data_IF_548847782067
#
_entry.id   IF_548847782067
#
_cell.length_a   1.000
_cell.length_b   1.000
_cell.length_c   1.000
_cell.angle_alpha   90.00
_cell.angle_beta   90.00
_cell.angle_gamma   90.00
#
_symmetry.space_group_name_H-M   'P 1'
#
loop_
_entity.id
_entity.type
_entity.pdbx_description
1 polymer ?
#
# COMPACT_ATOMS: atom_id res chain seq x y z
N UNK A 1 -2.64 0.50 -17.50
CA UNK A 1 -1.88 1.65 -17.84
C UNK A 1 -1.28 2.09 -16.42
N UNK A 2 -0.08 2.76 -16.76
CA UNK A 2 0.79 2.90 -15.51
C UNK A 2 0.72 4.35 -15.46
N UNK A 3 -0.29 4.67 -14.06
CA UNK A 3 -0.49 6.12 -13.94
C UNK A 3 0.06 6.80 -13.23
N UNK A 4 1.05 5.83 -12.32
CA UNK A 4 2.69 6.36 -11.78
C UNK A 4 3.18 6.52 -12.02
N UNK A 5 3.49 6.03 -13.80
CA UNK A 5 4.96 6.22 -14.27
C UNK A 5 6.01 5.21 -13.75
N UNK A 6 5.43 4.39 -13.11
CA UNK A 6 5.82 3.26 -12.93
C UNK A 6 5.46 1.87 -13.49
N UNK A 7 6.24 1.25 -13.81
CA UNK A 7 5.76 -0.45 -14.19
C UNK A 7 6.37 -1.43 -13.35
N UNK A 8 5.32 -2.40 -12.72
CA UNK A 8 6.02 -3.52 -12.10
C UNK A 8 6.63 -4.42 -13.41
N UNK A 9 8.15 -5.16 -13.30
CA UNK A 9 8.53 -5.92 -14.06
C UNK A 9 8.45 -7.58 -13.27
N UNK A 10 8.02 -7.31 -12.20
CA UNK A 10 8.02 -8.96 -11.29
C UNK A 10 6.45 -9.34 -12.32
N UNK A 11 6.97 -10.97 -12.17
CA UNK A 11 5.92 -11.69 -12.91
C UNK A 11 5.74 -12.02 -14.22
N UNK A 12 6.30 -10.95 -14.79
CA UNK A 12 6.52 -10.70 -16.33
C UNK A 12 7.15 -11.64 -17.10
N UNK A 13 6.32 -12.21 -18.17
CA UNK A 13 7.42 -13.21 -19.07
C UNK A 13 7.97 -12.49 -19.96
N UNK A 14 9.33 -13.34 -20.27
CA UNK A 14 10.42 -12.56 -21.12
C UNK A 14 10.40 -13.26 -22.04
N UNK A 15 9.53 -14.19 -22.41
CA UNK A 15 9.26 -15.50 -23.66
C UNK A 15 8.74 -14.72 -24.76
N UNK A 16 9.40 -14.45 -25.58
CA UNK A 16 9.06 -14.11 -27.24
C UNK A 16 7.72 -14.06 -27.63
N UNK A 17 8.02 -16.14 -27.36
CA UNK A 17 6.73 -16.60 -28.11
C UNK A 17 5.91 -16.92 -27.07
N UNK A 18 5.43 -16.45 -25.84
CA UNK A 18 4.13 -16.11 -25.09
C UNK A 18 3.55 -15.24 -25.20
N UNK A 19 4.42 -13.53 -25.20
CA UNK A 19 4.10 -12.65 -25.94
C UNK A 19 2.75 -12.13 -26.92
N UNK A 20 2.88 -13.16 -27.82
CA UNK A 20 1.94 -12.85 -29.23
C UNK A 20 0.80 -13.31 -29.39
N UNK A 21 0.22 -14.29 -28.53
CA UNK A 21 -0.81 -15.24 -28.54
C UNK A 21 -2.01 -14.74 -27.70
N UNK A 22 -1.57 -13.73 -26.85
CA UNK A 22 -2.89 -13.54 -25.68
C UNK A 22 -2.99 -13.76 -24.15
N UNK A 23 -3.51 -13.08 -23.90
CA UNK A 23 -2.95 -12.57 -21.89
C UNK A 23 -3.54 -13.98 -21.47
N UNK A 24 -3.76 -14.85 -21.52
CA UNK A 24 -4.04 -16.25 -20.98
C UNK A 24 -3.34 -17.54 -21.41
N UNK A 25 -2.12 -17.47 -22.43
CA UNK A 25 -1.44 -18.49 -22.48
C UNK A 25 0.08 -18.27 -21.69
N UNK A 26 0.15 -17.75 -20.65
CA UNK A 26 1.60 -17.94 -20.52
C UNK A 26 1.91 -18.95 -19.43
N UNK A 27 2.72 -19.63 -19.56
CA UNK A 27 3.46 -20.52 -18.69
C UNK A 27 3.77 -19.83 -17.21
N UNK A 28 3.70 -18.98 -17.50
CA UNK A 28 4.32 -18.09 -15.93
C UNK A 28 3.54 -18.84 -14.54
N UNK A 29 4.73 -19.34 -13.79
CA UNK A 29 3.61 -19.89 -12.22
C UNK A 29 3.17 -18.69 -11.97
N UNK A 30 1.90 -18.79 -11.11
CA UNK A 30 1.56 -18.27 -9.95
C UNK A 30 1.83 -18.30 -8.71
N UNK A 31 3.22 -17.13 -8.12
CA UNK A 31 3.26 -17.63 -6.79
C UNK A 31 2.27 -17.74 -6.09
N UNK A 32 1.95 -18.62 -4.99
CA UNK A 32 1.00 -18.41 -3.90
C UNK A 32 1.58 -18.29 -2.77
N UNK A 33 2.78 -19.28 -2.51
CA UNK A 33 3.34 -19.08 -1.26
C UNK A 33 4.73 -18.42 -1.29
N UNK A 34 5.98 -17.82 -0.46
CA UNK A 34 7.46 -17.94 -0.53
C UNK A 34 8.27 -18.31 0.82
N UNK A 35 9.03 -19.06 0.38
CA UNK A 35 9.75 -19.48 1.74
C UNK A 35 10.45 -18.06 2.64
N UNK A 36 10.67 -17.31 1.34
CA UNK A 36 10.91 -15.42 2.35
C UNK A 36 9.90 -14.66 3.36
N UNK A 37 8.71 -15.21 3.02
CA UNK A 37 7.90 -15.07 3.88
C UNK A 37 8.07 -15.06 5.11
N UNK A 38 8.25 -16.51 5.50
CA UNK A 38 8.90 -17.02 7.02
C UNK A 38 9.65 -16.41 7.74
N UNK A 39 10.93 -16.03 6.45
CA UNK A 39 11.96 -15.20 6.99
C UNK A 39 11.60 -13.85 7.70
N UNK A 40 10.74 -13.31 6.98
CA UNK A 40 10.45 -11.77 7.13
C UNK A 40 9.73 -11.37 8.36
N UNK A 41 8.77 -12.81 8.47
CA UNK A 41 7.61 -12.82 9.36
C UNK A 41 8.30 -13.37 10.81
N UNK A 42 9.33 -14.18 10.79
CA UNK A 42 10.49 -14.21 12.16
C UNK A 42 11.29 -13.16 12.39
N UNK A 43 11.73 -12.19 11.45
CA UNK A 43 12.41 -10.73 11.30
C UNK A 43 11.56 -9.91 12.16
N UNK A 44 10.58 -9.64 11.35
CA UNK A 44 9.57 -8.63 12.19
C UNK A 44 9.10 -8.97 13.75
N UNK A 45 8.64 -10.74 13.91
CA UNK A 45 8.70 -11.13 15.57
C UNK A 45 9.39 -11.09 16.47
N UNK A 46 10.58 -11.37 15.50
CA UNK A 46 11.97 -11.41 16.61
C UNK A 46 12.22 -9.94 17.30
N UNK A 47 12.47 -9.41 16.34
CA UNK A 47 12.98 -7.73 16.47
C UNK A 47 11.75 -7.06 17.67
N UNK A 48 10.42 -7.25 17.18
CA UNK A 48 9.34 -6.71 18.30
C UNK A 48 9.38 -7.42 19.62
N UNK A 49 9.74 -8.54 19.83
CA UNK A 49 9.92 -9.01 21.07
C UNK A 49 11.38 -8.69 22.05
N UNK A 50 12.49 -8.72 21.08
CA UNK A 50 13.72 -8.32 21.62
C UNK A 50 14.31 -7.36 21.77
N UNK A 51 13.93 -6.62 20.66
CA UNK A 51 14.37 -5.14 20.43
C UNK A 51 15.88 -4.89 19.93
N UNK A 52 16.29 -6.33 19.42
CA UNK A 52 17.31 -6.15 18.61
C UNK A 52 17.28 -7.21 17.11
N UNK A 53 18.21 -7.30 16.51
CA UNK A 53 18.47 -8.32 15.18
C UNK A 53 19.59 -8.47 15.18
N UNK A 54 19.73 -9.78 16.22
CA UNK A 54 20.97 -10.98 16.06
C UNK A 54 20.53 -12.29 15.32
N UNK A 55 21.32 -13.43 15.82
CA UNK A 55 21.55 -14.83 15.58
C UNK A 55 20.58 -15.14 14.33
N UNK A 56 19.87 -15.76 14.22
CA UNK A 56 18.73 -16.16 13.66
C UNK A 56 18.03 -15.71 12.57
N UNK A 57 17.68 -13.93 13.06
CA UNK A 57 17.05 -13.17 12.67
C UNK A 57 17.93 -12.12 11.55
N UNK A 58 19.00 -11.81 11.99
CA UNK A 58 20.19 -11.71 11.32
C UNK A 58 20.50 -12.16 10.03
N UNK A 59 20.71 -13.64 10.39
CA UNK A 59 21.16 -14.59 8.69
C UNK A 59 19.94 -14.52 8.03
N UNK A 60 18.14 -14.50 8.52
CA UNK A 60 17.14 -14.62 7.70
C UNK A 60 17.21 -13.04 6.56
N UNK A 61 17.52 -11.92 7.68
CA UNK A 61 17.49 -10.68 6.56
C UNK A 61 19.09 -10.68 5.78
N UNK A 62 20.32 -11.08 6.14
CA UNK A 62 21.50 -10.80 5.31
C UNK A 62 21.43 -12.09 4.12
N UNK A 63 20.34 -13.40 4.29
CA UNK A 63 20.07 -14.40 3.29
C UNK A 63 18.96 -13.20 2.02
N UNK A 64 17.64 -12.67 2.53
CA UNK A 64 17.03 -11.89 1.73
C UNK A 64 17.66 -10.85 0.64
N UNK A 65 18.18 -10.29 1.55
CA UNK A 65 19.47 -8.83 1.26
C UNK A 65 20.74 -9.55 -0.23
N UNK A 66 20.81 -10.55 -0.01
CA UNK A 66 22.24 -11.36 -0.52
C UNK A 66 21.59 -12.28 -1.68
N UNK A 67 20.01 -12.85 -1.55
CA UNK A 67 19.57 -12.85 -2.84
C UNK A 67 19.53 -12.20 -3.40
N UNK A 68 18.70 -10.85 -3.18
CA UNK A 68 18.78 -9.98 -4.03
C UNK A 68 19.60 -9.05 -4.88
N UNK A 69 20.83 -9.40 -4.13
CA UNK A 69 22.03 -9.06 -4.89
C UNK A 69 22.60 -7.66 -3.98
N UNK A 70 21.92 -7.46 -2.83
CA UNK A 70 22.67 -5.81 -2.13
C UNK A 70 23.33 -6.66 -1.36
N UNK A 71 24.89 -6.12 -1.53
CA UNK A 71 25.72 -6.03 -0.91
C UNK A 71 26.03 -5.09 0.50
N UNK A 72 25.40 -4.22 0.61
CA UNK A 72 25.95 -3.67 1.55
C UNK A 72 24.94 -4.20 3.14
N UNK A 73 25.68 -3.75 4.00
CA UNK A 73 24.59 -4.06 5.76
C UNK A 73 24.26 -3.53 5.56
N UNK A 74 22.55 -4.65 6.25
CA UNK A 74 21.37 -3.65 6.62
C UNK A 74 21.75 -2.70 7.47
N UNK A 75 22.90 -3.15 8.86
CA UNK A 75 22.92 -1.72 10.03
C UNK A 75 23.25 -0.52 9.34
N UNK A 76 24.16 -0.37 8.33
CA UNK A 76 24.31 0.81 7.08
C UNK A 76 22.70 1.63 6.85
N UNK A 77 22.03 0.68 6.22
CA UNK A 77 20.85 0.92 5.54
C UNK A 77 19.69 1.85 6.94
N UNK A 78 19.82 1.10 7.86
CA UNK A 78 19.28 1.23 9.38
C UNK A 78 19.75 2.71 10.00
N UNK A 79 21.23 2.90 9.88
CA UNK A 79 22.20 4.04 10.66
C UNK A 79 21.84 5.53 9.60
N UNK A 80 21.55 5.16 8.27
CA UNK A 80 21.37 6.32 6.89
C UNK A 80 20.10 6.50 6.90
N UNK A 81 19.02 6.03 7.66
CA UNK A 81 17.84 6.15 8.17
C UNK A 81 17.30 7.57 8.85
N UNK A 82 16.94 8.65 8.00
CA UNK A 82 15.97 9.72 8.27
C UNK A 82 14.26 9.48 8.58
N UNK A 83 14.14 9.18 9.74
CA UNK A 83 12.65 9.16 10.03
C UNK A 83 12.01 9.98 9.89
N UNK A 84 12.05 11.52 9.98
CA UNK A 84 11.82 12.09 9.57
C UNK A 84 11.01 12.79 8.08
N UNK A 85 12.12 12.21 7.31
CA UNK A 85 12.14 12.23 5.60
C UNK A 85 11.22 11.23 5.15
N UNK A 86 10.63 9.80 6.14
CA UNK A 86 10.14 9.27 5.41
C UNK A 86 8.72 9.41 5.55
N UNK A 87 8.20 8.74 3.95
CA UNK A 87 7.06 9.44 3.63
C UNK A 87 5.71 7.83 3.69
N UNK A 88 6.32 7.05 3.57
CA UNK A 88 5.61 5.53 3.79
C UNK A 88 4.43 5.88 4.87
N UNK A 89 3.19 5.06 4.91
CA UNK A 89 2.63 5.16 5.89
C UNK A 89 2.95 4.08 7.09
N UNK A 90 4.14 3.29 7.33
CA UNK A 90 4.59 2.31 7.71
C UNK A 90 5.74 2.76 8.79
N UNK A 91 6.02 3.76 8.33
CA UNK A 91 6.70 4.83 9.05
C UNK A 91 6.38 5.88 10.26
N UNK A 92 4.97 5.90 9.97
CA UNK A 92 4.12 7.09 10.88
C UNK A 92 2.96 6.44 10.55
N UNK A 93 2.29 4.95 11.63
CA UNK A 93 1.10 4.55 11.76
C UNK A 93 0.62 5.72 12.65
N UNK A 94 1.09 6.90 13.54
CA UNK A 94 0.14 7.27 14.01
C UNK A 94 0.00 7.19 15.55
N UNK A 95 -0.18 6.06 15.61
CA UNK A 95 -1.21 5.27 16.82
C UNK A 95 0.35 4.70 17.93
N UNK A 96 1.22 4.52 17.86
CA UNK A 96 2.95 4.31 18.01
C UNK A 96 4.02 4.46 17.03
N UNK A 97 5.00 4.80 18.09
CA UNK A 97 6.29 4.88 17.24
C UNK A 97 7.14 3.75 16.43
N UNK A 98 7.44 3.98 15.46
CA UNK A 98 8.26 3.24 14.72
C UNK A 98 9.69 3.67 14.54
N UNK A 99 10.76 2.94 15.11
CA UNK A 99 12.22 2.81 15.26
C UNK A 99 12.43 3.12 13.45
N UNK A 100 13.86 3.64 13.34
CA UNK A 100 14.60 3.19 11.88
C UNK A 100 14.47 1.68 11.64
N UNK A 101 14.87 0.95 12.48
CA UNK A 101 15.04 -0.72 12.44
C UNK A 101 14.00 -1.40 12.19
N UNK A 102 12.69 -1.39 12.99
CA UNK A 102 11.44 -1.78 12.66
C UNK A 102 11.07 -1.13 11.17
N UNK A 103 11.26 0.30 10.87
CA UNK A 103 10.93 0.33 9.80
C UNK A 103 11.32 0.04 8.64
N UNK A 104 12.63 -0.46 8.58
CA UNK A 104 13.54 -0.56 7.36
C UNK A 104 13.27 -2.36 7.68
N UNK A 105 13.05 -2.82 8.56
CA UNK A 105 12.35 -4.65 8.32
C UNK A 105 10.71 -4.37 7.54
N UNK A 106 10.50 -3.15 7.96
CA UNK A 106 9.46 -3.59 7.15
C UNK A 106 9.26 -2.89 5.85
N UNK A 107 10.11 -1.87 5.87
CA UNK A 107 10.87 -1.85 3.96
C UNK A 107 11.45 -2.85 3.20
N UNK A 108 12.33 -3.58 4.23
CA UNK A 108 12.18 -5.02 3.31
C UNK A 108 11.41 -5.42 2.63
N UNK A 109 9.89 -5.89 4.03
CA UNK A 109 9.40 -6.80 3.25
C UNK A 109 8.43 -5.79 2.23
N UNK A 110 8.08 -4.97 2.59
CA UNK A 110 7.43 -3.74 1.53
C UNK A 110 8.52 -3.86 0.12
N UNK A 111 9.48 -4.17 -0.15
CA UNK A 111 10.26 -4.35 -0.96
C UNK A 111 10.59 -5.69 -1.71
N UNK A 112 10.52 -6.86 -1.14
CA UNK A 112 10.28 -7.83 -1.47
C UNK A 112 9.03 -8.64 -2.06
N UNK A 113 7.95 -7.81 -1.50
CA UNK A 113 5.96 -8.42 -2.00
C UNK A 113 5.57 -7.80 -2.72
N UNK A 114 6.44 -6.67 -3.47
CA UNK A 114 6.06 -5.82 -4.48
C UNK A 114 5.31 -6.47 -5.62
N UNK A 115 4.33 -6.34 -5.59
CA UNK A 115 3.23 -7.06 -6.84
C UNK A 115 2.53 -8.45 -6.47
N UNK A 116 2.49 -8.62 -4.80
CA UNK A 116 2.22 -9.81 -4.72
C UNK A 116 0.73 -9.80 -3.73
N UNK A 117 0.40 -8.67 -3.67
CA UNK A 117 -0.51 -8.11 -2.81
C UNK A 117 -0.38 -8.16 -1.47
N UNK A 118 0.57 -8.41 -1.07
CA UNK A 118 0.73 -8.46 1.02
C UNK A 118 0.74 -6.90 1.76
N UNK A 119 0.67 -6.13 1.01
CA UNK A 119 0.79 -4.80 1.24
C UNK A 119 0.09 -4.14 2.38
N UNK A 120 -1.53 -4.54 1.61
CA UNK A 120 -2.60 -3.82 2.60
C UNK A 120 -3.05 -4.99 3.83
N UNK A 121 -2.76 -6.34 3.77
CA UNK A 121 -2.34 -6.87 5.13
C UNK A 121 -1.67 -6.44 6.14
N UNK A 122 -0.53 -5.63 5.38
CA UNK A 122 0.56 -5.45 6.09
C UNK A 122 0.26 -3.90 7.07
N UNK A 123 -0.01 -3.33 5.91
CA UNK A 123 -0.44 -2.04 6.61
C UNK A 123 -1.91 -1.88 7.79
N UNK A 124 -2.87 -3.32 7.41
CA UNK A 124 -3.91 -2.68 8.20
C UNK A 124 -3.41 -4.01 9.40
N UNK A 125 -2.14 -5.17 9.77
CA UNK A 125 -2.07 -5.70 10.85
C UNK A 125 -0.69 -4.37 11.58
N UNK A 126 -0.42 -3.50 10.77
CA UNK A 126 0.36 -2.16 11.41
C UNK A 126 -0.47 -1.39 11.41
N UNK A 127 -1.45 -1.15 11.97
CA UNK A 127 -2.35 -0.05 11.82
C UNK A 127 -1.59 0.96 11.54
N UNK A 128 -1.22 1.33 10.17
CA UNK A 128 -0.67 1.99 9.63
C UNK A 128 -1.49 3.66 9.19
N UNK A 129 -2.65 3.00 9.04
CA UNK A 129 -3.87 3.67 8.38
C UNK A 129 -4.28 4.96 9.68
N UNK A 130 -3.65 4.64 10.98
CA UNK A 130 -3.94 4.95 11.62
C UNK A 130 -3.37 7.02 12.00
N UNK A 131 -2.46 6.94 10.71
CA UNK A 131 -2.00 8.15 10.72
C UNK A 131 -2.49 9.15 9.51
N UNK A 132 -3.60 8.53 9.14
CA UNK A 132 -4.24 8.87 8.08
C UNK A 132 -5.75 9.63 8.55
N UNK A 133 -5.97 9.13 9.78
CA UNK A 133 -7.25 9.36 10.50
C UNK A 133 -7.28 11.45 10.80
N UNK A 134 -6.23 12.36 10.60
CA UNK A 134 -5.54 13.43 10.92
C UNK A 134 -5.27 14.43 9.35
N UNK A 135 -4.44 13.18 8.50
CA UNK A 135 -3.89 13.28 7.15
C UNK A 135 -4.02 12.82 6.15
N UNK A 136 -4.73 13.29 5.02
CA UNK A 136 -4.82 12.58 4.21
C UNK A 136 -4.24 11.69 3.70
N UNK A 137 -3.69 10.50 3.11
CA UNK A 137 -2.78 10.05 2.07
C UNK A 137 -3.03 10.28 0.91
N UNK A 138 -1.82 10.56 -0.03
CA UNK A 138 -1.78 11.05 -0.96
C UNK A 138 -1.13 9.86 -2.17
N UNK A 139 -1.53 9.52 -2.86
CA UNK A 139 -0.44 8.41 -3.95
C UNK A 139 0.49 9.16 -4.88
N UNK A 140 1.72 9.14 -4.79
CA UNK A 140 2.43 10.27 -5.69
C UNK A 140 3.54 9.25 -6.51
N UNK A 141 3.19 9.34 -7.91
CA UNK A 141 4.40 8.62 -8.80
C UNK A 141 5.42 9.33 -9.05
N UNK A 142 5.78 9.33 -10.51
CA UNK A 142 7.22 9.56 -10.90
C UNK A 142 7.44 11.31 -11.29
N UNK A 143 8.72 11.80 -10.56
CA UNK A 143 8.68 13.20 -10.66
C UNK A 143 8.68 13.99 -12.08
N UNK A 144 7.39 13.89 -12.49
CA UNK A 144 7.22 14.33 -13.89
C UNK A 144 7.96 15.96 -14.21
N UNK A 145 6.82 17.09 -13.47
CA UNK A 145 6.77 18.17 -13.95
C UNK A 145 8.71 18.98 -13.63
N UNK A 146 9.17 18.28 -12.62
CA UNK A 146 10.48 19.10 -12.36
C UNK A 146 11.59 18.20 -13.16
N UNK A 147 11.58 17.18 -14.05
CA UNK A 147 12.39 16.36 -14.58
C UNK A 147 12.13 15.94 -16.06
N UNK A 148 11.47 14.76 -16.21
CA UNK A 148 10.86 14.36 -16.91
C UNK A 148 10.27 15.31 -18.24
N UNK A 149 9.21 16.02 -17.66
CA UNK A 149 8.47 17.01 -18.39
C UNK A 149 9.78 18.21 -19.25
N UNK A 150 11.32 18.29 -18.42
CA UNK A 150 11.96 18.83 -19.21
C UNK A 150 12.56 18.67 -20.58
N UNK A 151 12.73 17.38 -20.41
CA UNK A 151 13.60 16.49 -21.08
C UNK A 151 12.92 15.75 -21.94
N UNK A 152 11.23 14.97 -21.21
CA UNK A 152 10.70 13.81 -22.32
C UNK A 152 9.99 15.35 -23.65
N UNK A 153 10.15 14.41 -24.84
CA UNK A 153 9.74 14.96 -25.78
C UNK A 153 7.98 13.93 -26.40
N UNK A 154 7.10 15.07 -26.00
CA UNK A 154 5.57 14.29 -25.54
C UNK A 154 5.41 13.98 -27.77
N UNK A 155 4.77 13.08 -27.96
CA UNK A 155 4.71 12.31 -29.13
C UNK A 155 3.26 13.32 -29.67
N UNK A 156 3.17 13.92 -31.24
CA UNK A 156 2.56 15.04 -31.48
C UNK A 156 1.18 14.95 -31.38
N UNK A 157 0.81 13.77 -30.93
CA UNK A 157 -0.55 13.65 -30.99
C UNK A 157 -1.25 13.69 -29.58
N UNK A 158 -0.07 13.80 -28.51
CA UNK A 158 0.04 13.58 -27.07
C UNK A 158 -0.48 15.39 -26.58
N UNK A 159 -1.45 15.76 -26.12
CA UNK A 159 -1.38 16.61 -25.48
C UNK A 159 -1.55 16.66 -24.19
N UNK A 160 -1.27 17.35 -23.16
CA UNK A 160 -1.37 16.82 -21.41
C UNK A 160 -2.13 18.75 -21.17
N UNK A 161 -3.35 17.77 -20.39
CA UNK A 161 -4.13 19.01 -19.71
C UNK A 161 -4.17 18.49 -17.96
N UNK A 162 -4.03 19.51 -17.87
CA UNK A 162 -3.40 19.69 -16.43
C UNK A 162 -4.22 20.73 -15.33
N UNK A 163 -5.82 20.91 -16.56
CA UNK A 163 -6.47 22.33 -15.39
C UNK A 163 -7.38 20.84 -14.19
N UNK A 164 -7.39 20.98 -13.03
CA UNK A 164 -8.03 20.24 -11.95
C UNK A 164 -9.76 20.64 -12.07
N UNK A 165 -10.30 21.72 -12.72
CA UNK A 165 -11.47 22.08 -13.05
C UNK A 165 -12.03 21.94 -14.31
N UNK A 166 -11.18 21.28 -15.27
CA UNK A 166 -11.00 20.68 -16.82
C UNK A 166 -12.02 19.13 -16.35
N UNK A 167 -13.27 18.50 -16.55
CA UNK A 167 -13.21 17.33 -16.63
C UNK A 167 -12.54 16.66 -18.13
N UNK A 168 -11.87 16.95 -18.51
CA UNK A 168 -11.18 16.28 -19.86
C UNK A 168 -9.16 16.39 -19.31
N UNK A 169 -9.32 17.11 -18.40
CA UNK A 169 -7.89 16.86 -17.48
C UNK A 169 -7.55 15.23 -17.87
N UNK A 170 -5.79 15.00 -18.29
CA UNK A 170 -5.38 13.66 -18.07
C UNK A 170 -4.25 13.68 -17.33
N UNK A 171 -3.86 14.11 -16.86
CA UNK A 171 -2.79 14.64 -15.80
C UNK A 171 -2.98 15.25 -14.71
N UNK A 172 -2.65 15.28 -13.56
CA UNK A 172 -2.57 16.15 -12.27
C UNK A 172 -1.71 17.19 -12.71
N UNK A 173 -1.98 18.65 -11.97
CA UNK A 173 -1.88 19.48 -12.11
C UNK A 173 0.13 19.84 -12.01
N UNK A 174 0.58 20.68 -12.53
CA UNK A 174 2.17 21.08 -12.74
C UNK A 174 2.01 21.85 -11.33
N UNK A 175 1.05 22.04 -10.13
CA UNK A 175 1.53 22.64 -9.41
C UNK A 175 2.30 21.86 -8.11
N UNK A 176 1.75 20.00 -8.81
CA UNK A 176 2.66 19.28 -8.27
C UNK A 176 3.98 18.83 -8.50
N UNK A 177 5.04 18.37 -7.53
CA UNK A 177 6.09 18.01 -8.36
C UNK A 177 6.03 16.73 -9.04
N UNK A 178 5.39 15.47 -8.39
CA UNK A 178 4.99 14.37 -8.41
C UNK A 178 3.68 13.65 -9.30
N UNK A 179 3.30 13.25 -10.42
CA UNK A 179 2.44 12.72 -10.53
C UNK A 179 1.29 12.16 -9.50
N UNK A 180 0.39 12.97 -9.36
CA UNK A 180 -0.63 12.57 -8.41
C UNK A 180 -1.83 12.03 -9.23
N UNK A 181 -1.98 10.31 -9.12
CA UNK A 181 -2.98 9.41 -10.50
C UNK A 181 -4.16 10.20 -10.50
N UNK A 182 -4.73 10.01 -8.85
CA UNK A 182 -6.18 10.66 -8.46
C UNK A 182 -6.49 11.64 -8.59
N UNK A 183 -5.44 12.70 -8.80
CA UNK A 183 -5.86 14.13 -8.46
C UNK A 183 -5.78 14.96 -9.81
N UNK A 184 -5.95 14.13 -10.86
CA UNK A 184 -6.13 14.31 -12.47
C UNK A 184 -7.31 15.59 -12.76
N UNK A 185 -8.37 15.34 -11.90
CA UNK A 185 -10.10 15.95 -12.04
C UNK A 185 -10.62 16.35 -10.64
N UNK A 186 -10.80 17.24 -10.24
CA UNK A 186 -11.92 17.75 -8.96
C UNK A 186 -13.21 17.02 -8.96
N UNK A 187 -13.95 17.69 -10.36
CA UNK A 187 -15.28 17.24 -10.40
C UNK A 187 -15.85 16.23 -9.67
N UNK A 188 -16.39 15.83 -9.02
CA UNK A 188 -17.36 14.18 -8.14
C UNK A 188 -15.90 13.45 -7.93
N UNK A 189 -15.23 14.08 -7.36
CA UNK A 189 -13.52 12.92 -7.32
C UNK A 189 -13.60 13.72 -5.80
N UNK A 190 -13.95 12.73 -4.28
CA UNK A 190 -13.71 12.65 -3.12
C UNK A 190 -12.53 12.23 -3.11
N UNK A 191 -11.74 11.44 -3.48
CA UNK A 191 -10.26 11.46 -3.32
C UNK A 191 -9.32 12.46 -3.75
N UNK A 192 -9.80 13.13 -4.60
CA UNK A 192 -9.04 14.26 -5.20
C UNK A 192 -7.65 14.91 -4.53
N UNK A 193 -7.93 15.01 -3.03
CA UNK A 193 -7.03 15.99 -1.81
C UNK A 193 -6.18 14.60 -1.07
N UNK A 194 -6.81 13.11 -1.51
CA UNK A 194 -6.17 11.82 -1.02
C UNK A 194 -7.05 11.45 -0.08
N UNK A 195 -6.85 9.98 0.06
CA UNK A 195 -7.73 9.27 0.91
C UNK A 195 -7.94 9.27 2.64
N UNK A 196 -8.93 9.60 3.26
CA UNK A 196 -9.18 9.57 4.54
C UNK A 196 -9.58 8.23 4.71
N UNK A 197 -9.52 7.93 6.19
CA UNK A 197 -9.48 6.40 6.82
C UNK A 197 -10.51 6.90 8.03
N UNK A 198 -11.18 6.05 8.35
CA UNK A 198 -11.68 5.78 9.08
C UNK A 198 -11.34 4.18 10.08
N UNK A 199 -11.34 4.25 11.59
CA UNK A 199 -11.07 3.40 12.41
C UNK A 199 -12.14 2.02 12.02
N UNK A 200 -13.32 2.04 11.51
CA UNK A 200 -14.21 0.87 11.37
C UNK A 200 -13.54 0.04 9.74
N UNK A 201 -12.72 0.96 9.21
CA UNK A 201 -12.19 0.35 7.90
C UNK A 201 -11.15 -1.02 8.11
N UNK A 202 -11.06 -0.65 9.40
CA UNK A 202 -10.30 -2.39 9.75
C UNK A 202 -10.83 -3.86 9.91
N UNK A 203 -12.02 -3.41 9.98
CA UNK A 203 -12.85 -4.53 10.11
C UNK A 203 -14.24 -4.40 8.80
N UNK A 204 -14.59 -5.78 8.38
CA UNK A 204 -15.61 -5.22 7.30
C UNK A 204 -16.74 -5.63 8.36
N UNK A 205 -17.79 -4.88 7.79
CA UNK A 205 -19.05 -4.75 8.72
C UNK A 205 -19.84 -6.20 8.72
N UNK A 206 -20.39 -6.79 9.86
CA UNK A 206 -21.47 -7.63 9.49
C UNK A 206 -22.44 -7.00 8.93
N UNK A 207 -23.47 -7.98 7.90
CA UNK A 207 -24.42 -7.63 7.05
C UNK A 207 -25.76 -7.99 8.04
N UNK A 208 -26.18 -6.54 8.22
CA UNK A 208 -27.42 -6.26 9.05
C UNK A 208 -28.27 -7.68 8.76
N UNK A 209 -28.99 -7.94 7.55
CA UNK A 209 -29.27 -9.36 7.61
C UNK A 209 -28.83 -10.71 8.20
N UNK A 210 -27.66 -10.63 8.44
CA UNK A 210 -26.77 -11.86 9.19
C UNK A 210 -27.04 -12.10 10.75
N UNK A 211 -27.10 -10.16 10.99
CA UNK A 211 -27.39 -10.10 12.65
C UNK A 211 -29.11 -10.51 12.52
N UNK A 212 -29.80 -10.57 11.96
CA UNK A 212 -31.69 -10.45 11.80
C UNK A 212 -31.57 -12.18 12.07
N UNK A 213 -31.21 -12.74 11.02
CA UNK A 213 -31.31 -14.25 10.92
C UNK A 213 -30.01 -14.64 12.23
N UNK A 214 -29.38 -14.56 12.62
CA UNK A 214 -29.42 -14.91 14.01
C UNK A 214 -30.02 -14.55 15.16
N UNK A 215 -31.12 -13.56 15.41
CA UNK A 215 -32.06 -13.55 16.72
C UNK A 215 -33.22 -14.07 16.32
N UNK A 216 -34.18 -14.56 17.00
CA UNK A 216 -35.35 -15.13 17.27
C UNK A 216 -36.48 -14.81 17.00
N UNK A 217 -36.39 -13.19 16.61
CA UNK A 217 -37.47 -12.02 16.14
C UNK A 217 -37.03 -11.54 15.51
N UNK A 218 -36.19 -11.76 14.98
CA UNK A 218 -35.27 -10.90 13.26
C UNK A 218 -35.26 -10.04 13.58
N UNK A 219 -35.00 -9.38 14.59
CA UNK A 219 -34.35 -7.77 15.27
C UNK A 219 -33.26 -8.35 15.09
N UNK A 220 -32.30 -7.06 15.05
CA UNK A 220 -30.91 -6.63 15.34
C UNK A 220 -30.70 -6.91 16.94
N UNK A 221 -31.96 -6.55 17.62
CA UNK A 221 -30.83 -6.37 19.21
C UNK A 221 -31.44 -7.17 20.12
N UNK A 222 -32.02 -8.14 19.12
CA UNK A 222 -31.52 -9.85 19.93
C UNK A 222 -30.71 -10.54 19.17
N UNK A 223 -30.14 -10.25 17.92
CA UNK A 223 -29.24 -11.08 17.65
C UNK A 223 -27.94 -11.45 18.82
N UNK A 224 -27.78 -12.83 18.47
CA UNK A 224 -26.66 -13.37 19.03
C UNK A 224 -24.89 -13.11 18.30
N UNK A 225 -25.12 -12.25 17.23
CA UNK A 225 -24.46 -11.76 16.45
C UNK A 225 -23.49 -10.45 16.70
N UNK A 226 -22.68 -9.66 17.76
CA UNK A 226 -22.48 -8.28 17.56
C UNK A 226 -22.04 -7.51 16.11
N UNK A 227 -21.93 -6.74 16.06
CA UNK A 227 -21.63 -5.72 14.73
C UNK A 227 -20.09 -5.47 15.12
N UNK A 228 -18.78 -5.32 14.43
CA UNK A 228 -17.37 -5.15 14.00
C UNK A 228 -17.72 -3.89 14.75
N UNK A 229 -16.71 -3.00 15.98
CA UNK A 229 -16.50 -1.98 16.44
C UNK A 229 -16.56 -0.90 15.26
N UNK A 230 -17.02 0.04 15.43
CA UNK A 230 -17.34 1.30 14.87
C UNK A 230 -18.16 1.32 13.42
N UNK A 231 -18.87 0.07 13.59
CA UNK A 231 -20.32 0.25 12.10
C UNK A 231 -21.35 0.01 12.95
N UNK A 232 -21.96 1.00 12.14
CA UNK A 232 -23.76 0.90 12.55
C UNK A 232 -24.18 -0.65 12.77
N UNK A 233 -25.50 -0.33 13.80
CA UNK A 233 -26.12 -1.66 14.11
C UNK A 233 -27.65 -1.15 13.09
N UNK A 234 -28.01 -0.50 12.78
CA UNK A 234 -29.19 0.34 12.06
C UNK A 234 -28.88 0.44 10.88
N UNK A 235 -29.41 -0.16 9.86
CA UNK A 235 -29.28 0.09 8.19
C UNK A 235 -29.58 1.63 8.36
N UNK A 236 -28.56 2.43 7.37
CA UNK A 236 -28.38 3.64 7.06
C UNK A 236 -27.77 4.67 8.26
N UNK A 237 -27.38 4.06 8.97
CA UNK A 237 -26.07 4.28 9.94
C UNK A 237 -24.70 4.75 9.18
N UNK A 238 -24.26 5.90 10.03
CA UNK A 238 -22.72 5.89 9.70
C UNK A 238 -21.90 5.17 10.03
N UNK A 239 -20.46 4.70 9.86
CA UNK A 239 -19.50 4.58 10.68
C UNK A 239 -19.30 5.18 11.55
N UNK A 240 -18.72 5.12 12.94
CA UNK A 240 -18.31 6.18 13.79
C UNK A 240 -16.01 6.03 13.46
N UNK A 241 -15.90 7.55 13.74
CA UNK A 241 -14.44 7.66 12.83
C UNK A 241 -13.70 7.36 14.51
#
# INVERSE_FOLDING_TARGET
>A
SDNTGYRIRKCLTYNNKQIISGQSQSTTGCIIFRGVEAYLNYLEAYYLRNNKVDGKAKSYWDAVRNRAGITGNFQTTIDNTDMNKETDLAAHPGSYEVDATLYNIRRERRCEFIGEGMRWDDQVRWRAWDGVLTNKFIPEGYNFWEEAYKTYELPEDVTLKDDPDDATSNISSRAFKYIRPFSKVRINNQVYDGYSWAKANYLSPVAINEMRLASPDNSTDNSVIYQNPYWPEKVGGTALE
#
